data_IF_827318810651
#
_entry.id   IF_827318810651
#
_cell.length_a   1.000
_cell.length_b   1.000
_cell.length_c   1.000
_cell.angle_alpha   90.00
_cell.angle_beta   90.00
_cell.angle_gamma   90.00
#
_symmetry.space_group_name_H-M   'P 1'
#
loop_
_entity.id
_entity.type
_entity.pdbx_description
1 polymer ?
#
# COMPACT_ATOMS: atom_id res chain seq x y z
N UNK A 1 12.16 2.49 16.96
CA UNK A 1 11.54 4.07 17.75
C UNK A 1 9.99 3.93 16.54
N UNK A 2 9.29 4.94 17.48
CA UNK A 2 8.12 5.18 17.06
C UNK A 2 8.12 5.91 15.37
N UNK A 3 7.30 5.26 14.73
CA UNK A 3 7.02 5.91 13.55
C UNK A 3 5.87 6.46 13.09
N UNK A 4 5.71 7.13 11.73
CA UNK A 4 4.24 8.01 11.79
C UNK A 4 4.23 7.52 9.93
N UNK A 5 2.90 7.11 9.96
CA UNK A 5 2.46 6.70 8.65
C UNK A 5 2.53 8.41 7.41
N UNK A 6 2.71 7.69 6.48
CA UNK A 6 3.41 8.39 5.16
C UNK A 6 2.43 7.43 3.67
N UNK A 7 2.05 8.28 3.06
CA UNK A 7 1.14 8.04 1.75
C UNK A 7 1.44 8.77 0.82
N UNK A 8 2.02 8.25 -0.30
CA UNK A 8 2.73 9.00 -1.53
C UNK A 8 1.87 8.48 -2.51
N UNK A 9 0.99 8.94 -3.16
CA UNK A 9 0.66 8.62 -4.73
C UNK A 9 2.20 8.74 -5.46
N UNK A 10 2.65 7.51 -5.87
CA UNK A 10 3.53 7.82 -7.27
C UNK A 10 3.50 7.11 -8.30
N UNK A 11 2.41 6.71 -9.08
CA UNK A 11 1.73 6.61 -9.98
C UNK A 11 0.14 6.43 -9.81
N UNK A 12 -0.45 7.20 -11.67
CA UNK A 12 -1.92 6.74 -11.79
C UNK A 12 -2.06 7.02 -12.97
N UNK A 13 -3.40 6.85 -13.87
CA UNK A 13 -3.25 6.26 -14.79
C UNK A 13 -3.84 7.73 -15.18
N UNK A 14 -3.68 8.42 -15.75
CA UNK A 14 -3.05 9.63 -16.88
C UNK A 14 -4.91 9.85 -17.52
N UNK A 15 -6.13 11.28 -16.82
CA UNK A 15 -6.83 11.34 -17.28
C UNK A 15 -8.06 10.36 -17.05
N UNK A 16 -7.95 10.00 -15.60
CA UNK A 16 -9.04 9.00 -15.31
C UNK A 16 -10.31 8.79 -15.55
N UNK A 17 -11.03 10.18 -15.72
CA UNK A 17 -12.21 10.29 -16.06
C UNK A 17 -12.62 10.32 -17.31
N UNK A 18 -11.70 10.56 -18.06
CA UNK A 18 -11.90 10.04 -19.26
C UNK A 18 -11.58 8.82 -19.98
N UNK A 19 -10.43 7.92 -19.57
CA UNK A 19 -10.77 6.72 -19.99
C UNK A 19 -11.93 5.82 -19.38
N UNK A 20 -12.36 6.37 -18.12
CA UNK A 20 -13.59 5.74 -17.69
C UNK A 20 -15.13 5.98 -18.67
N UNK A 21 -15.14 7.12 -18.76
CA UNK A 21 -16.28 7.43 -19.90
C UNK A 21 -15.99 6.72 -21.00
N UNK A 22 -14.91 6.76 -21.76
CA UNK A 22 -14.87 6.33 -23.18
C UNK A 22 -14.79 4.73 -23.05
N UNK A 23 -14.09 3.94 -22.08
CA UNK A 23 -14.31 2.81 -21.72
C UNK A 23 -15.96 2.14 -21.60
N UNK A 24 -17.09 2.76 -20.60
CA UNK A 24 -18.48 2.92 -20.79
C UNK A 24 -18.83 3.09 -22.16
N UNK A 25 -18.65 4.41 -22.34
CA UNK A 25 -19.26 4.86 -24.00
C UNK A 25 -18.89 3.98 -25.15
N UNK A 26 -17.78 3.04 -25.38
CA UNK A 26 -17.89 2.21 -26.20
C UNK A 26 -18.78 1.01 -26.41
N UNK A 27 -19.05 0.29 -25.45
CA UNK A 27 -19.94 -0.46 -25.33
C UNK A 27 -21.30 -0.09 -25.96
N UNK A 28 -21.31 1.06 -25.64
CA UNK A 28 -22.72 1.64 -26.88
C UNK A 28 -22.65 2.67 -28.05
N UNK A 29 -21.83 2.90 -28.42
CA UNK A 29 -21.00 3.81 -29.31
C UNK A 29 -21.05 3.01 -30.62
N UNK A 30 -21.12 3.81 -31.67
CA UNK A 30 -20.96 3.24 -33.14
C UNK A 30 -19.15 3.49 -33.37
N UNK A 31 -19.08 5.01 -32.61
CA UNK A 31 -17.68 5.68 -33.25
C UNK A 31 -16.32 4.79 -32.11
N UNK A 32 -15.11 4.72 -33.03
CA UNK A 32 -14.05 3.83 -31.84
C UNK A 32 -13.73 4.43 -30.69
N UNK A 33 -13.21 4.00 -29.68
CA UNK A 33 -12.54 4.30 -28.56
C UNK A 33 -11.63 5.71 -28.42
N UNK A 34 -10.57 5.78 -29.10
CA UNK A 34 -9.86 6.97 -29.99
C UNK A 34 -11.04 8.41 -30.14
N UNK A 35 -12.21 8.62 -30.85
CA UNK A 35 -12.52 9.27 -31.66
C UNK A 35 -13.37 9.61 -30.40
N UNK A 36 -14.03 8.60 -29.43
CA UNK A 36 -14.47 9.00 -28.39
C UNK A 36 -13.90 9.60 -27.14
N UNK A 37 -12.62 9.45 -26.73
CA UNK A 37 -11.72 9.98 -26.00
C UNK A 37 -11.55 11.98 -26.32
N UNK A 38 -11.09 12.17 -27.00
CA UNK A 38 -10.34 13.38 -28.06
C UNK A 38 -11.92 14.24 -27.83
N UNK A 39 -13.25 13.97 -28.20
CA UNK A 39 -14.92 14.27 -28.14
C UNK A 39 -15.41 14.31 -26.54
N UNK A 40 -14.70 14.16 -25.52
CA UNK A 40 -15.04 14.40 -24.20
C UNK A 40 -14.68 15.21 -23.61
N UNK A 41 -15.73 16.50 -23.54
CA UNK A 41 -15.48 17.56 -22.81
C UNK A 41 -15.52 17.29 -20.76
N UNK A 42 -15.25 18.32 -20.09
CA UNK A 42 -14.78 17.38 -18.89
C UNK A 42 -16.11 17.55 -17.75
N UNK A 43 -17.09 18.63 -18.88
CA UNK A 43 -18.23 18.81 -17.82
C UNK A 43 -19.34 17.70 -18.09
N UNK A 44 -19.18 17.36 -19.23
CA UNK A 44 -19.98 16.01 -20.00
C UNK A 44 -19.64 14.91 -19.02
N UNK A 45 -18.29 14.82 -19.03
CA UNK A 45 -17.43 13.52 -18.72
C UNK A 45 -18.26 13.54 -17.21
N UNK A 46 -17.92 14.32 -16.68
CA UNK A 46 -18.00 14.23 -14.78
C UNK A 46 -20.08 13.59 -14.31
N UNK A 47 -20.72 14.37 -15.02
CA UNK A 47 -22.25 14.15 -15.36
C UNK A 47 -22.08 12.69 -15.70
N UNK A 48 -21.57 12.13 -16.66
CA UNK A 48 -21.89 10.72 -17.42
C UNK A 48 -21.11 9.81 -16.06
N UNK A 49 -20.04 10.29 -15.51
CA UNK A 49 -19.34 9.04 -14.53
C UNK A 49 -20.30 9.26 -13.30
N UNK A 50 -20.87 9.95 -12.71
CA UNK A 50 -21.78 10.29 -11.96
C UNK A 50 -23.35 9.52 -11.94
N UNK A 51 -23.62 9.42 -13.62
CA UNK A 51 -24.67 8.54 -14.23
C UNK A 51 -24.15 7.41 -14.02
N UNK A 52 -23.03 6.76 -14.74
CA UNK A 52 -22.37 5.40 -14.61
C UNK A 52 -23.05 4.67 -13.35
N UNK A 53 -22.32 6.10 -12.06
CA UNK A 53 -22.20 5.29 -10.63
C UNK A 53 -23.58 5.38 -9.86
N UNK A 54 -24.33 5.89 -10.31
CA UNK A 54 -25.81 5.87 -10.25
C UNK A 54 -26.47 4.32 -10.45
N UNK A 55 -25.92 3.99 -11.21
CA UNK A 55 -26.54 2.74 -12.03
C UNK A 55 -25.99 1.34 -11.54
N UNK A 56 -25.06 1.75 -10.64
CA UNK A 56 -24.10 0.39 -10.69
C UNK A 56 -23.24 -0.21 -11.44
N UNK A 57 -22.67 0.28 -12.32
CA UNK A 57 -22.05 0.21 -14.29
C UNK A 57 -20.67 0.54 -12.93
N UNK A 58 -20.24 -0.74 -12.65
CA UNK A 58 -18.49 0.18 -11.82
C UNK A 58 -17.38 -0.79 -12.78
N UNK A 59 -17.67 -1.51 -13.51
CA UNK A 59 -16.60 -2.30 -14.72
C UNK A 59 -15.60 -1.19 -15.49
N UNK A 60 -16.64 0.02 -15.94
CA UNK A 60 -15.01 1.11 -16.07
C UNK A 60 -14.33 1.19 -15.71
N UNK A 61 -14.81 1.60 -14.24
CA UNK A 61 -14.02 1.97 -13.16
C UNK A 61 -12.39 1.22 -12.91
N UNK A 62 -12.22 -0.03 -13.25
CA UNK A 62 -11.58 -0.96 -13.19
C UNK A 62 -10.34 -0.66 -14.22
N UNK A 63 -10.64 0.21 -15.40
CA UNK A 63 -9.25 0.70 -16.21
C UNK A 63 -8.45 1.71 -15.62
N UNK A 64 -8.79 2.41 -14.63
CA UNK A 64 -8.28 2.97 -13.54
C UNK A 64 -7.08 2.46 -12.68
N UNK A 65 -5.94 2.94 -12.43
CA UNK A 65 -5.14 2.41 -11.56
C UNK A 65 -4.28 3.29 -10.78
N UNK A 66 -3.95 3.37 -9.25
CA UNK A 66 -3.24 4.32 -8.65
C UNK A 66 -2.32 3.18 -7.69
N UNK A 67 -1.21 4.02 -7.82
CA UNK A 67 -0.02 3.16 -6.98
C UNK A 67 0.83 4.05 -5.62
N UNK A 68 0.90 3.26 -4.77
CA UNK A 68 0.90 4.37 -3.08
C UNK A 68 2.30 3.76 -2.32
N UNK A 69 3.00 4.47 -2.21
CA UNK A 69 4.48 4.31 -1.42
C UNK A 69 3.80 4.58 -0.25
N UNK A 70 3.40 3.23 0.79
CA UNK A 70 3.09 3.58 1.91
C UNK A 70 4.12 3.34 3.23
N UNK A 71 4.45 3.66 3.92
CA UNK A 71 5.77 3.97 4.78
C UNK A 71 4.81 4.02 6.02
N UNK A 72 5.86 3.92 7.09
CA UNK A 72 5.29 3.74 8.68
C UNK A 72 4.35 3.38 8.87
N UNK A 73 4.16 2.13 8.58
CA UNK A 73 2.85 0.98 8.81
C UNK A 73 3.23 -0.52 9.49
N UNK A 74 2.16 -0.98 10.69
CA UNK A 74 2.80 -2.01 11.45
C UNK A 74 2.58 -3.18 10.43
N UNK A 75 3.38 -3.97 10.94
CA UNK A 75 3.29 -5.64 10.26
C UNK A 75 1.84 -5.94 10.00
N UNK A 76 1.04 -5.82 11.75
CA UNK A 76 -0.41 -6.02 11.35
C UNK A 76 -0.81 -5.50 10.43
N UNK A 77 -0.86 -4.40 9.67
CA UNK A 77 -1.70 -3.13 9.30
C UNK A 77 -1.48 -3.82 7.98
N UNK A 78 -0.34 -3.90 7.42
CA UNK A 78 0.10 -5.07 6.52
C UNK A 78 -0.77 -6.27 5.83
N UNK A 79 -0.74 -6.91 6.66
CA UNK A 79 -1.01 -8.47 7.12
C UNK A 79 -3.00 -8.42 6.93
N UNK A 80 -3.77 -7.22 7.12
CA UNK A 80 -4.74 -6.95 6.63
C UNK A 80 -4.91 -6.11 5.38
N UNK A 81 -4.03 -5.46 5.21
CA UNK A 81 -4.20 -4.80 3.76
C UNK A 81 -4.10 -5.85 2.42
N UNK A 82 -3.03 -6.59 2.34
CA UNK A 82 -2.83 -7.75 1.31
C UNK A 82 -3.94 -8.85 1.17
N UNK A 83 -4.81 -8.54 2.11
CA UNK A 83 -6.06 -9.54 2.35
C UNK A 83 -7.31 -9.14 0.78
N UNK A 84 -6.70 -7.89 0.92
CA UNK A 84 -7.73 -7.63 -0.95
C UNK A 84 -6.83 -7.61 -2.13
N UNK A 85 -7.49 -8.81 -2.70
CA UNK A 85 -6.78 -9.77 -3.43
C UNK A 85 -6.82 -9.03 -4.92
N UNK A 86 -8.02 -7.80 -5.02
CA UNK A 86 -7.83 -7.06 -6.54
C UNK A 86 -6.76 -6.04 -6.51
N UNK A 87 -5.48 -5.90 -6.08
CA UNK A 87 -4.50 -5.01 -6.17
C UNK A 87 -3.15 -5.86 -6.14
N UNK A 88 -2.32 -5.42 -6.19
CA UNK A 88 -0.45 -5.62 -6.59
C UNK A 88 0.48 -5.08 -5.27
N UNK A 89 0.95 -5.96 -5.06
CA UNK A 89 1.86 -5.21 -3.55
C UNK A 89 3.33 -5.70 -3.88
N UNK A 90 3.84 -4.29 -3.08
CA UNK A 90 5.49 -5.22 -3.06
C UNK A 90 5.89 -4.52 -1.75
N UNK A 91 6.51 -5.47 -0.82
CA UNK A 91 6.55 -5.04 0.64
C UNK A 91 8.12 -5.33 1.03
N UNK A 92 8.37 -4.46 1.70
CA UNK A 92 10.40 -4.59 2.25
C UNK A 92 10.15 -6.09 2.96
N UNK A 93 10.77 -7.00 2.26
CA UNK A 93 11.22 -8.25 2.79
C UNK A 93 12.29 -7.97 4.25
N UNK A 94 11.58 -9.03 5.11
CA UNK A 94 12.20 -9.45 6.51
C UNK A 94 13.67 -10.10 6.35
N UNK A 95 13.58 -11.00 5.26
CA UNK A 95 14.65 -12.05 4.82
C UNK A 95 15.53 -11.19 4.40
N UNK A 96 15.81 -10.52 3.28
CA UNK A 96 16.64 -9.68 3.26
C UNK A 96 17.19 -8.34 3.74
N UNK A 97 15.98 -7.32 4.41
CA UNK A 97 16.91 -6.19 4.45
C UNK A 97 17.03 -6.55 6.14
N UNK A 98 18.24 -6.38 6.52
CA UNK A 98 18.56 -6.51 7.76
C UNK A 98 18.19 -5.23 8.40
N UNK A 99 17.27 -5.22 9.84
CA UNK A 99 16.25 -4.12 10.56
C UNK A 99 17.11 -3.24 11.48
N UNK A 100 17.98 -1.96 10.77
CA UNK A 100 18.91 -1.36 11.98
C UNK A 100 17.76 -0.63 12.82
N UNK A 101 17.25 -1.27 13.71
CA UNK A 101 16.38 -0.45 14.64
C UNK A 101 14.87 -1.08 14.16
N UNK A 102 14.24 -1.52 15.13
CA UNK A 102 12.80 -1.56 14.93
C UNK A 102 12.12 -0.31 15.19
N UNK A 103 11.65 0.26 13.62
CA UNK A 103 10.52 0.75 13.91
C UNK A 103 9.24 0.68 14.16
N UNK A 104 8.41 0.77 14.84
CA UNK A 104 6.94 0.29 15.23
C UNK A 104 5.88 1.38 15.51
N UNK A 105 5.07 1.09 15.61
CA UNK A 105 3.62 1.77 15.46
C UNK A 105 3.28 1.66 16.83
N UNK A 106 2.85 2.59 17.42
CA UNK A 106 2.37 2.36 18.97
C UNK A 106 0.48 2.69 18.95
N UNK A 107 -0.06 1.46 19.23
CA UNK A 107 -1.81 2.03 19.32
C UNK A 107 -1.95 2.74 19.98
N UNK A 108 -2.85 3.52 19.33
CA UNK A 108 -3.54 4.45 20.41
C UNK A 108 -3.92 4.21 21.93
N UNK A 109 -4.65 3.31 21.96
CA UNK A 109 -5.12 2.50 23.29
C UNK A 109 -3.89 2.20 24.50
N UNK A 110 -2.64 2.12 23.55
CA UNK A 110 -1.39 1.87 24.40
C UNK A 110 -0.89 3.28 24.54
N UNK A 111 -0.14 4.15 23.33
CA UNK A 111 0.11 5.54 23.60
C UNK A 111 -0.69 6.26 24.72
N UNK A 112 -1.97 5.81 24.95
CA UNK A 112 -3.10 7.21 25.69
C UNK A 112 -2.68 6.83 27.31
N UNK A 113 -1.89 5.26 27.45
CA UNK A 113 -2.21 4.39 28.49
C UNK A 113 -0.30 4.62 29.03
N UNK A 114 -0.13 5.64 29.88
CA UNK A 114 1.18 5.81 30.30
C UNK A 114 2.24 4.14 30.85
N UNK A 115 1.88 2.96 31.79
CA UNK A 115 1.99 1.98 32.08
C UNK A 115 2.15 1.28 30.79
N UNK A 116 0.41 0.88 30.15
CA UNK A 116 1.26 0.41 28.71
C UNK A 116 2.25 0.59 27.46
N UNK A 117 2.21 1.54 27.51
CA UNK A 117 3.28 2.25 26.68
C UNK A 117 4.63 1.89 27.35
N UNK A 118 5.14 2.05 28.64
CA UNK A 118 6.24 1.95 29.42
C UNK A 118 6.33 0.32 29.00
N UNK A 119 5.45 -0.66 28.79
CA UNK A 119 5.96 -1.93 28.94
C UNK A 119 5.86 -2.51 27.39
N UNK A 120 5.33 -1.86 26.17
CA UNK A 120 5.04 -1.58 24.77
C UNK A 120 6.53 -1.41 24.38
N UNK A 121 7.07 -0.10 25.01
CA UNK A 121 8.53 0.41 24.44
C UNK A 121 9.85 -0.82 24.69
N UNK A 122 9.62 -0.71 26.00
CA UNK A 122 10.51 -1.94 27.06
C UNK A 122 10.71 -3.34 26.36
N UNK A 123 9.33 -3.97 25.88
CA UNK A 123 9.34 -4.86 24.53
C UNK A 123 10.22 -4.73 23.29
N UNK A 124 9.35 -3.85 23.05
CA UNK A 124 9.75 -3.67 21.32
C UNK A 124 11.72 -3.85 21.69
N UNK A 125 12.25 -2.73 22.76
CA UNK A 125 13.83 -2.67 22.87
C UNK A 125 14.37 -4.13 23.02
N UNK A 126 14.02 -4.75 23.88
CA UNK A 126 14.24 -6.24 24.00
C UNK A 126 14.33 -6.79 23.02
N UNK A 127 13.45 -7.00 21.86
CA UNK A 127 13.40 -7.36 20.83
C UNK A 127 13.96 -7.08 19.42
N UNK A 128 14.18 -6.51 19.76
CA UNK A 128 15.53 -5.51 18.72
C UNK A 128 16.68 -5.91 19.22
N UNK A 129 17.04 -6.35 20.57
CA UNK A 129 18.38 -6.68 21.33
C UNK A 129 18.37 -8.47 21.10
N UNK A 130 17.48 -8.91 21.32
CA UNK A 130 17.26 -10.04 21.00
C UNK A 130 17.29 -10.67 19.58
N UNK A 131 16.74 -10.08 18.77
CA UNK A 131 16.85 -10.37 17.02
C UNK A 131 17.98 -9.54 16.52
N UNK A 132 19.27 -8.98 17.40
CA UNK A 132 20.53 -8.61 16.51
C UNK A 132 21.49 -9.90 17.18
N UNK A 133 21.91 -10.16 18.50
CA UNK A 133 22.33 -11.44 18.80
C UNK A 133 22.19 -12.77 18.24
N UNK A 134 20.71 -12.78 17.92
CA UNK A 134 20.45 -14.33 17.18
C UNK A 134 20.79 -13.84 15.50
N UNK A 135 20.23 -13.08 15.04
CA UNK A 135 21.29 -12.91 14.12
C UNK A 135 22.59 -12.72 13.56
N UNK A 136 23.38 -12.32 14.93
CA UNK A 136 24.96 -12.27 14.94
C UNK A 136 25.43 -13.78 14.80
N UNK A 137 24.93 -14.38 16.12
CA UNK A 137 25.27 -15.53 15.64
C UNK A 137 24.95 -16.61 15.28
N UNK A 138 23.94 -16.53 14.28
CA UNK A 138 23.67 -17.40 13.37
C UNK A 138 24.48 -17.30 12.13
N UNK A 139 25.16 -15.91 11.53
CA UNK A 139 25.83 -14.90 10.48
C UNK A 139 27.45 -15.96 10.97
N UNK A 140 27.80 -15.43 11.98
CA UNK A 140 29.03 -15.93 12.32
C UNK A 140 29.40 -17.48 12.64
N UNK A 141 28.44 -18.29 12.90
CA UNK A 141 28.43 -19.99 12.58
C UNK A 141 28.48 -20.26 11.57
N UNK A 142 27.16 -19.59 10.55
CA UNK A 142 27.94 -20.12 8.59
C UNK A 142 28.94 -19.24 7.85
N UNK A 143 29.43 -18.15 8.52
CA UNK A 143 30.62 -17.91 7.87
C UNK A 143 31.71 -18.77 8.41
N UNK A 144 31.64 -19.16 9.55
CA UNK A 144 33.19 -19.73 10.37
C UNK A 144 32.76 -21.03 9.35
N UNK A 145 31.41 -21.97 9.38
CA UNK A 145 31.55 -22.95 8.13
C UNK A 145 31.75 -23.26 6.30
N UNK A 146 31.55 -21.79 6.21
CA UNK A 146 32.00 -21.63 4.91
C UNK A 146 33.73 -21.49 4.75
N UNK A 147 33.75 -20.98 5.46
CA UNK A 147 35.81 -20.80 5.16
C UNK A 147 36.36 -22.06 6.13
N UNK A 148 35.82 -22.88 6.63
CA UNK A 148 36.56 -24.39 7.16
C UNK A 148 36.54 -25.26 5.85
#
# INVERSE_FOLDING_TARGET
METSLKVNLIAHTPEPEKVVAAAAKLCYSKSGATDIMDNLDKGKTDKFIDMLMSLGHESPIEHVSFTFAIEGVSRVLTHQLVRHRIASYSQQSQRYVKLEGFEYVIPPAVKNNKEARDIFEKSMKKDQEDYEKLAKILTNSHVNELMA
#
